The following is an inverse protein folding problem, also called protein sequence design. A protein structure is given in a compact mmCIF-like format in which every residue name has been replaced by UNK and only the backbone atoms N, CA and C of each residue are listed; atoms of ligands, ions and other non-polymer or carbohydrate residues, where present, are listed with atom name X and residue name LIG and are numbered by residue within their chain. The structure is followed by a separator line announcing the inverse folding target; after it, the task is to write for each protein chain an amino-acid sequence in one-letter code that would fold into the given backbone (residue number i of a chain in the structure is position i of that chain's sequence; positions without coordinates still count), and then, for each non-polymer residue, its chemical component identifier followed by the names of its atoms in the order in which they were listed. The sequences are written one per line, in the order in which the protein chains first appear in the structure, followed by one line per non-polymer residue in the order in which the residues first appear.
data_IF_914141542976
#
_entry.id   IF_914141542976
#
_cell.length_a   1.000
_cell.length_b   1.000
_cell.length_c   1.000
_cell.angle_alpha   90.00
_cell.angle_beta   90.00
_cell.angle_gamma   90.00
#
_symmetry.space_group_name_H-M   'P 1'
#
loop_
_entity.id
_entity.type
_entity.pdbx_description
1 polymer ?
#
# COMPACT_ATOMS: atom_id res chain seq x y z
N UNK A 1 51.01 -12.46 34.80
CA UNK A 1 50.03 -12.24 34.00
C UNK A 1 48.86 -13.70 33.81
N UNK A 2 47.91 -13.74 34.65
CA UNK A 2 47.10 -15.38 34.20
C UNK A 2 45.95 -14.57 32.91
N UNK A 3 46.46 -14.72 31.75
CA UNK A 3 45.20 -14.81 30.26
C UNK A 3 43.96 -15.75 30.54
N UNK A 4 42.61 -14.99 31.42
CA UNK A 4 41.75 -15.62 31.39
C UNK A 4 41.05 -15.43 30.23
N UNK A 5 40.89 -16.77 29.58
CA UNK A 5 40.42 -16.99 27.92
C UNK A 5 39.10 -17.26 28.75
N UNK A 6 38.27 -15.89 27.87
CA UNK A 6 37.08 -15.74 27.75
C UNK A 6 36.02 -16.77 26.98
N UNK A 7 35.09 -17.38 27.30
CA UNK A 7 34.05 -18.17 26.50
C UNK A 7 33.55 -17.60 25.41
N UNK A 8 33.97 -17.17 24.33
CA UNK A 8 32.93 -16.67 23.29
C UNK A 8 31.70 -17.29 23.20
N UNK A 9 30.90 -16.34 23.31
CA UNK A 9 29.58 -16.50 23.75
C UNK A 9 28.44 -16.12 22.85
N UNK A 10 29.28 -16.15 21.48
CA UNK A 10 28.33 -15.56 20.14
C UNK A 10 27.68 -16.56 19.42
N UNK A 11 28.41 -17.84 19.82
CA UNK A 11 27.63 -19.11 18.65
C UNK A 11 26.37 -19.42 18.98
N UNK A 12 25.32 -18.98 18.46
CA UNK A 12 24.08 -19.66 18.84
C UNK A 12 23.92 -20.91 18.55
N UNK A 13 23.73 -21.46 19.90
CA UNK A 13 23.38 -23.03 19.59
C UNK A 13 21.90 -23.10 19.40
N UNK A 14 22.11 -23.39 17.67
CA UNK A 14 20.64 -24.14 16.95
C UNK A 14 20.29 -25.50 17.61
N UNK A 15 19.79 -25.38 19.07
CA UNK A 15 18.79 -26.27 19.83
C UNK A 15 18.26 -27.31 18.14
N UNK A 16 18.94 -27.96 17.89
CA UNK A 16 18.20 -29.10 16.81
C UNK A 16 16.68 -29.18 17.29
N UNK A 17 15.87 -28.25 16.78
CA UNK A 17 14.30 -28.93 17.45
C UNK A 17 14.25 -31.04 17.08
N UNK A 18 13.85 -31.44 18.12
CA UNK A 18 13.95 -32.82 18.10
C UNK A 18 12.57 -33.08 16.75
N UNK A 19 12.58 -33.35 15.76
CA UNK A 19 11.63 -33.96 14.65
C UNK A 19 10.73 -35.00 15.32
N UNK A 20 9.85 -34.86 16.27
CA UNK A 20 9.31 -35.87 16.80
C UNK A 20 7.86 -35.77 16.06
N UNK A 21 7.54 -36.68 15.03
CA UNK A 21 6.14 -36.64 14.10
C UNK A 21 6.11 -35.41 13.39
N UNK A 22 6.41 -35.41 11.88
CA UNK A 22 6.10 -34.80 11.19
C UNK A 22 4.81 -35.69 10.39
N UNK A 23 3.39 -35.15 11.22
CA UNK A 23 2.47 -35.64 10.76
C UNK A 23 2.12 -34.94 9.17
N UNK A 24 1.80 -35.60 8.24
CA UNK A 24 1.66 -34.90 7.30
C UNK A 24 0.46 -33.59 6.89
N UNK A 25 1.29 -32.61 7.64
CA UNK A 25 0.70 -31.33 7.76
C UNK A 25 -0.32 -30.89 6.69
N UNK A 26 -0.09 -31.13 5.52
CA UNK A 26 -0.76 -30.89 4.52
C UNK A 26 -2.19 -31.36 3.81
N UNK A 27 -2.29 -32.79 4.57
CA UNK A 27 -3.77 -33.71 4.31
C UNK A 27 -4.07 -33.82 5.66
N UNK A 28 -3.71 -33.30 6.79
CA UNK A 28 -4.41 -32.84 8.10
C UNK A 28 -5.07 -31.76 7.47
N UNK A 29 -4.27 -30.72 7.07
CA UNK A 29 -4.78 -29.35 6.72
C UNK A 29 -5.97 -29.34 5.62
N UNK A 30 -6.10 -30.42 4.63
CA UNK A 30 -7.12 -29.78 4.23
C UNK A 30 -8.63 -30.39 5.03
N UNK A 31 -8.22 -31.76 5.49
CA UNK A 31 -9.26 -31.94 6.48
C UNK A 31 -10.06 -31.33 7.44
N UNK A 32 -8.86 -30.68 7.70
CA UNK A 32 -9.29 -29.65 9.00
C UNK A 32 -9.75 -28.24 8.34
N UNK A 33 -9.57 -27.77 6.70
CA UNK A 33 -10.18 -26.91 6.39
C UNK A 33 -11.79 -27.46 6.19
N UNK A 34 -11.82 -28.76 5.59
CA UNK A 34 -13.47 -29.13 5.45
C UNK A 34 -14.48 -28.82 6.67
N UNK A 35 -13.62 -29.27 7.83
CA UNK A 35 -14.39 -29.81 9.25
C UNK A 35 -14.36 -28.13 9.52
N UNK A 36 -14.06 -27.25 9.62
CA UNK A 36 -13.66 -25.96 9.52
C UNK A 36 -14.97 -25.04 8.99
N UNK A 37 -15.32 -25.17 7.13
CA UNK A 37 -15.85 -24.68 7.07
C UNK A 37 -17.53 -25.39 7.15
N UNK A 38 -17.72 -26.97 7.22
CA UNK A 38 -18.66 -27.76 7.88
C UNK A 38 -19.19 -27.06 9.50
N UNK A 39 -18.46 -26.96 10.42
CA UNK A 39 -18.70 -26.36 11.68
C UNK A 39 -19.02 -24.63 11.68
N UNK A 40 -18.75 -24.23 10.66
CA UNK A 40 -18.79 -22.72 10.60
C UNK A 40 -20.12 -22.34 9.70
N UNK A 41 -20.73 -23.49 9.42
CA UNK A 41 -22.07 -23.07 8.44
C UNK A 41 -23.04 -23.50 9.71
N UNK A 42 -23.91 -22.75 9.81
CA UNK A 42 -25.64 -23.31 10.53
C UNK A 42 -25.87 -24.51 10.52
N UNK A 43 -25.86 -25.27 9.50
CA UNK A 43 -26.00 -26.98 8.90
C UNK A 43 -25.78 -28.07 9.92
N UNK A 44 -24.73 -27.42 10.92
CA UNK A 44 -24.16 -28.14 11.85
C UNK A 44 -25.48 -28.42 12.98
N UNK A 45 -25.79 -27.51 13.66
CA UNK A 45 -26.36 -26.95 14.32
C UNK A 45 -27.88 -27.98 13.98
N UNK A 46 -28.36 -27.50 12.85
CA UNK A 46 -29.29 -28.03 12.26
C UNK A 46 -29.66 -29.66 12.04
N UNK A 47 -28.44 -30.24 11.79
CA UNK A 47 -28.35 -31.57 11.51
C UNK A 47 -28.29 -32.06 13.19
N UNK A 48 -27.23 -31.66 14.28
CA UNK A 48 -27.38 -31.81 15.44
C UNK A 48 -28.77 -31.79 16.41
N UNK A 49 -29.48 -30.80 16.03
CA UNK A 49 -30.57 -30.72 16.70
C UNK A 49 -32.28 -31.66 15.85
N UNK A 50 -32.09 -31.92 14.71
CA UNK A 50 -32.60 -33.41 14.21
C UNK A 50 -32.46 -34.61 14.80
N UNK A 51 -31.08 -34.87 14.73
CA UNK A 51 -30.44 -36.20 15.75
C UNK A 51 -31.32 -36.37 17.13
N UNK A 52 -31.35 -35.15 17.63
CA UNK A 52 -31.49 -35.05 19.07
C UNK A 52 -33.16 -35.35 19.26
N UNK A 53 -34.09 -34.41 18.23
CA UNK A 53 -35.50 -34.60 17.77
C UNK A 53 -36.12 -36.21 17.53
N UNK A 54 -34.86 -36.69 16.73
CA UNK A 54 -35.06 -38.30 16.54
C UNK A 54 -34.93 -38.95 17.99
N UNK A 55 -34.04 -39.02 18.14
CA UNK A 55 -33.92 -39.92 19.68
C UNK A 55 -34.43 -39.74 20.55
N UNK A 56 -35.47 -38.47 21.18
CA UNK A 56 -36.36 -38.41 21.88
C UNK A 56 -37.83 -39.13 21.35
N UNK A 57 -37.97 -38.47 20.03
CA UNK A 57 -38.98 -38.85 19.49
C UNK A 57 -38.94 -41.11 19.26
N UNK A 58 -38.17 -41.64 19.34
CA UNK A 58 -37.65 -42.93 18.84
C UNK A 58 -37.59 -43.40 20.30
N UNK A 59 -37.24 -42.68 21.77
CA UNK A 59 -37.34 -43.15 22.72
C UNK A 59 -38.57 -42.98 23.56
N UNK A 60 -39.44 -41.70 22.88
CA UNK A 60 -40.93 -41.78 23.24
C UNK A 60 -41.81 -43.11 23.07
N UNK A 61 -41.91 -43.00 21.54
CA UNK A 61 -42.44 -44.34 21.03
C UNK A 61 -41.71 -45.51 21.09
N UNK A 62 -40.83 -45.94 22.24
CA UNK A 62 -40.42 -47.10 22.36
C UNK A 62 -41.27 -47.64 23.52
N UNK A 63 -42.24 -46.95 24.19
CA UNK A 63 -42.69 -46.94 25.77
C UNK A 63 -43.64 -48.09 25.69
N UNK A 64 -44.07 -48.42 24.23
CA UNK A 64 -44.50 -49.68 23.58
C UNK A 64 -44.36 -50.83 23.93
N UNK A 65 -42.49 -50.99 23.84
CA UNK A 65 -42.13 -52.63 23.44
C UNK A 65 -40.65 -52.38 24.22
N UNK A 66 -40.12 -51.77 24.57
CA UNK A 66 -39.00 -51.69 25.53
C UNK A 66 -38.52 -50.00 25.97
N UNK A 67 -38.11 -49.69 27.23
CA UNK A 67 -37.57 -49.05 27.43
C UNK A 67 -36.01 -48.62 27.54
N UNK A 68 -35.31 -48.13 26.65
CA UNK A 68 -34.15 -48.23 26.50
C UNK A 68 -33.16 -47.02 26.91
N UNK A 69 -34.13 -45.68 27.33
CA UNK A 69 -33.63 -44.62 27.68
C UNK A 69 -34.70 -43.77 28.39
N UNK A 70 -35.16 -44.39 29.80
CA UNK A 70 -36.55 -43.57 30.56
C UNK A 70 -36.15 -42.18 30.59
N UNK A 71 -37.02 -40.96 31.00
CA UNK A 71 -37.09 -39.69 31.51
C UNK A 71 -35.73 -40.28 32.81
N UNK A 72 -34.62 -39.30 32.98
CA UNK A 72 -34.21 -38.12 32.21
C UNK A 72 -33.11 -37.93 31.21
N UNK A 73 -33.35 -39.09 30.40
CA UNK A 73 -32.60 -39.38 29.65
C UNK A 73 -30.88 -39.35 29.48
N UNK A 74 -30.45 -40.75 30.32
CA UNK A 74 -29.69 -40.90 31.30
C UNK A 74 -28.03 -40.61 29.56
N UNK A 75 -28.56 -41.48 29.03
CA UNK A 75 -27.51 -42.40 27.68
C UNK A 75 -27.27 -40.97 26.71
N UNK A 76 -28.31 -40.11 26.74
CA UNK A 76 -28.25 -39.07 25.85
C UNK A 76 -27.29 -37.69 26.57
N UNK A 77 -27.64 -37.66 27.92
CA UNK A 77 -27.10 -36.57 28.68
C UNK A 77 -25.64 -37.14 28.62
N UNK A 78 -25.23 -38.37 28.84
CA UNK A 78 -23.89 -39.47 29.30
C UNK A 78 -22.99 -38.93 27.93
N UNK A 79 -23.82 -38.69 26.69
CA UNK A 79 -23.09 -38.53 25.34
C UNK A 79 -23.03 -37.10 25.31
N UNK A 80 -24.12 -36.25 25.68
CA UNK A 80 -23.84 -34.59 25.26
C UNK A 80 -22.43 -34.62 26.14
N UNK A 81 -22.01 -35.32 27.47
CA UNK A 81 -21.33 -35.18 28.69
C UNK A 81 -19.75 -35.39 27.58
N UNK A 82 -20.00 -36.65 27.19
CA UNK A 82 -18.38 -36.90 26.49
C UNK A 82 -18.37 -36.21 25.16
N UNK A 83 -19.46 -35.70 24.38
CA UNK A 83 -18.82 -34.97 23.63
C UNK A 83 -18.18 -33.68 23.53
N UNK A 84 -18.67 -32.97 24.94
CA UNK A 84 -18.32 -31.39 25.02
C UNK A 84 -17.04 -32.08 25.65
N UNK A 85 -16.45 -32.94 26.04
CA UNK A 85 -15.18 -33.31 27.16
C UNK A 85 -14.25 -33.51 26.13
N UNK A 86 -14.37 -34.30 25.26
CA UNK A 86 -13.81 -34.55 23.73
C UNK A 86 -13.62 -32.68 22.60
N UNK A 87 -14.48 -32.09 23.14
CA UNK A 87 -14.95 -30.92 22.03
C UNK A 87 -13.28 -29.58 21.91
N UNK A 88 -13.59 -29.66 24.07
CA UNK A 88 -12.40 -28.68 24.91
C UNK A 88 -10.92 -29.14 23.82
N UNK A 89 -10.25 -30.20 23.83
CA UNK A 89 -8.97 -30.49 23.19
C UNK A 89 -9.21 -30.29 22.11
N UNK A 90 -10.22 -30.53 21.21
CA UNK A 90 -10.33 -30.28 20.00
C UNK A 90 -10.46 -28.77 19.49
N UNK A 91 -10.68 -28.33 20.13
CA UNK A 91 -10.88 -26.53 19.64
C UNK A 91 -9.51 -25.98 20.07
N UNK A 92 -8.88 -26.49 21.26
CA UNK A 92 -7.76 -26.01 21.78
C UNK A 92 -6.88 -26.32 20.29
N UNK A 93 -6.77 -27.37 20.27
CA UNK A 93 -6.02 -27.89 18.91
C UNK A 93 -6.15 -26.91 17.66
N UNK A 94 -7.45 -26.76 17.08
CA UNK A 94 -7.58 -25.85 16.02
C UNK A 94 -7.32 -24.66 16.42
N UNK A 95 -7.43 -23.55 17.70
CA UNK A 95 -6.87 -22.55 18.21
C UNK A 95 -5.37 -22.40 17.94
N UNK A 96 -4.43 -23.21 18.69
CA UNK A 96 -3.36 -23.40 18.81
C UNK A 96 -2.64 -23.09 16.68
N UNK A 97 -3.41 -23.50 15.93
CA UNK A 97 -3.12 -23.68 14.76
C UNK A 97 -3.63 -22.15 14.20
N UNK A 98 -4.88 -21.76 14.40
CA UNK A 98 -5.38 -20.24 14.13
C UNK A 98 -4.30 -19.53 14.54
N UNK A 99 -3.56 -19.44 15.75
CA UNK A 99 -2.33 -18.59 16.41
C UNK A 99 -1.65 -18.57 15.47
N UNK A 100 -1.10 -19.72 15.61
CA UNK A 100 0.17 -19.79 14.43
C UNK A 100 0.37 -19.41 13.18
N UNK A 101 -0.74 -19.35 12.13
CA UNK A 101 -1.36 -18.42 11.32
C UNK A 101 -1.33 -17.20 11.10
N UNK A 102 -1.84 -17.02 12.20
CA UNK A 102 -2.87 -15.67 12.84
C UNK A 102 -0.81 -14.93 13.04
N UNK A 103 -0.11 -15.44 13.13
CA UNK A 103 1.53 -14.76 13.90
C UNK A 103 2.55 -14.54 12.89
N UNK A 104 2.06 -15.80 11.45
CA UNK A 104 2.76 -15.37 10.48
C UNK A 104 2.41 -14.10 9.58
N UNK A 105 1.07 -14.19 9.91
CA UNK A 105 0.37 -13.24 9.42
C UNK A 105 0.37 -11.70 9.60
N UNK A 106 0.54 -11.83 10.64
CA UNK A 106 0.80 -10.27 11.65
C UNK A 106 2.58 -10.29 11.42
N UNK A 107 3.27 -10.76 11.28
CA UNK A 107 4.39 -11.43 11.45
C UNK A 107 5.17 -10.10 9.56
N UNK A 108 4.37 -11.07 8.90
CA UNK A 108 4.75 -10.58 7.51
C UNK A 108 4.18 -9.12 7.21
N UNK A 109 2.58 -8.62 7.71
CA UNK A 109 2.15 -7.29 7.95
C UNK A 109 3.09 -6.11 8.84
N UNK A 110 4.14 -6.70 9.74
CA UNK A 110 4.59 -5.73 10.93
C UNK A 110 5.74 -5.52 9.80
N UNK A 111 6.55 -6.31 8.75
CA UNK A 111 7.49 -6.20 8.06
C UNK A 111 6.95 -5.14 6.73
N UNK A 112 6.32 -5.40 5.98
CA UNK A 112 5.53 -4.48 5.28
C UNK A 112 5.29 -3.05 5.71
N UNK A 113 4.64 -2.69 6.48
CA UNK A 113 4.63 -1.61 7.04
C UNK A 113 5.97 -0.57 7.91
N UNK A 114 7.17 -1.28 8.09
CA UNK A 114 8.08 -1.00 8.15
C UNK A 114 8.96 -0.82 6.90
N UNK A 115 8.59 -1.48 5.89
CA UNK A 115 9.01 -1.27 4.52
C UNK A 115 8.16 0.08 3.92
N UNK A 116 6.80 -0.24 4.04
CA UNK A 116 6.21 1.20 3.47
C UNK A 116 6.27 2.19 4.54
N UNK A 117 6.72 2.45 5.77
CA UNK A 117 7.36 3.48 6.10
C UNK A 117 8.56 3.96 5.39
N UNK A 118 10.29 2.68 5.32
CA UNK A 118 10.97 3.22 4.97
C UNK A 118 11.05 4.24 3.50
N UNK A 119 10.11 3.42 2.46
CA UNK A 119 9.35 4.33 1.04
C UNK A 119 8.76 4.93 1.05
N UNK A 120 8.33 5.63 1.85
CA UNK A 120 7.86 6.94 2.44
C UNK A 120 8.59 7.79 3.05
N UNK A 121 9.71 7.58 3.71
CA UNK A 121 10.75 8.41 4.18
C UNK A 121 11.45 8.74 3.24
N UNK A 122 12.13 7.80 2.67
CA UNK A 122 12.77 7.88 1.42
C UNK A 122 12.51 8.63 -0.09
N UNK A 123 11.03 8.58 -0.46
CA UNK A 123 10.31 9.52 -1.23
C UNK A 123 10.11 10.67 -0.89
N UNK A 124 10.06 11.01 0.71
CA UNK A 124 10.03 12.53 1.80
C UNK A 124 11.49 13.16 1.04
N UNK A 125 12.23 12.33 1.32
CA UNK A 125 13.85 12.85 1.47
C UNK A 125 14.09 13.31 0.26
N UNK A 126 14.00 12.54 -0.99
CA UNK A 126 13.70 13.05 -2.27
C UNK A 126 13.49 14.05 -2.97
N UNK A 127 12.29 14.21 -2.27
CA UNK A 127 11.20 15.09 -2.82
C UNK A 127 11.57 16.79 -1.84
N UNK A 128 12.27 16.34 -1.13
CA UNK A 128 12.33 17.42 -0.35
C UNK A 128 13.98 18.23 -1.41
N UNK A 129 14.96 17.03 -1.41
CA UNK A 129 16.14 17.54 -2.61
C UNK A 129 15.43 18.08 -4.29
N UNK A 130 14.41 16.66 -4.51
CA UNK A 130 14.49 17.90 -5.69
C UNK A 130 13.38 19.56 -5.64
N UNK A 131 12.65 19.79 -4.57
CA UNK A 131 12.64 21.04 -4.24
C UNK A 131 13.15 21.76 -4.21
N UNK A 132 14.50 21.43 -3.24
CA UNK A 132 15.72 22.25 -3.52
C UNK A 132 16.18 22.45 -4.31
N UNK A 133 16.42 21.62 -4.87
CA UNK A 133 17.23 21.89 -6.89
C UNK A 133 16.14 22.54 -7.47
N UNK A 134 14.57 22.34 -7.76
CA UNK A 134 13.63 23.38 -8.25
C UNK A 134 13.93 25.17 -7.52
N UNK A 135 13.72 24.96 -6.29
CA UNK A 135 14.00 26.08 -5.67
C UNK A 135 15.11 26.98 -5.62
N UNK A 136 16.22 26.67 -6.17
CA UNK A 136 17.60 26.98 -6.60
C UNK A 136 17.60 27.62 -8.20
N UNK A 137 16.74 26.63 -8.93
CA UNK A 137 17.47 26.99 -10.09
C UNK A 137 15.90 27.89 -10.94
N UNK A 138 15.01 27.81 -9.93
CA UNK A 138 13.53 28.96 -10.81
C UNK A 138 13.93 30.04 -9.44
N UNK A 139 14.87 30.89 -9.50
CA UNK A 139 15.18 31.60 -8.58
C UNK A 139 14.57 33.00 -8.79
N UNK A 140 13.81 33.92 -8.53
CA UNK A 140 12.91 34.93 -8.95
C UNK A 140 13.92 35.99 -9.44
N UNK A 141 15.20 35.96 -9.28
CA UNK A 141 16.12 36.73 -9.44
C UNK A 141 16.68 36.44 -11.08
N UNK A 142 16.62 34.92 -11.36
CA UNK A 142 17.11 34.67 -12.57
C UNK A 142 15.73 35.36 -13.44
N UNK A 143 14.24 34.36 -13.05
CA UNK A 143 13.02 34.80 -13.92
C UNK A 143 13.16 36.49 -14.04
N UNK A 144 13.48 37.22 -13.22
CA UNK A 144 13.54 38.70 -13.27
C UNK A 144 14.70 39.08 -14.48
N UNK A 145 15.69 38.30 -13.97
CA UNK A 145 17.13 38.94 -15.09
C UNK A 145 16.48 38.74 -16.28
N UNK A 146 15.79 37.67 -17.17
CA UNK A 146 16.04 36.97 -17.92
C UNK A 146 14.14 37.51 -18.99
N UNK A 147 13.52 38.23 -18.21
CA UNK A 147 12.09 38.91 -18.09
C UNK A 147 13.06 40.51 -18.41
N UNK A 148 14.05 41.22 -17.95
CA UNK A 148 14.52 42.54 -18.34
C UNK A 148 15.28 41.87 -19.09
N UNK A 149 16.15 41.07 -19.48
CA UNK A 149 17.10 40.87 -21.13
C UNK A 149 15.85 41.19 -22.55
N UNK A 150 14.49 40.04 -22.16
CA UNK A 150 13.66 40.08 -22.70
C UNK A 150 13.10 41.53 -23.19
N UNK A 151 12.98 41.83 -22.02
CA UNK A 151 12.71 43.44 -22.11
C UNK A 151 13.88 44.12 -22.87
N UNK A 152 14.90 44.21 -22.98
CA UNK A 152 16.09 45.18 -23.41
C UNK A 152 15.86 44.59 -25.03
N UNK A 153 15.88 43.31 -25.25
CA UNK A 153 15.88 43.02 -26.91
C UNK A 153 14.97 43.06 -27.18
N UNK A 154 13.24 43.66 -26.67
CA UNK A 154 12.63 43.86 -27.47
C UNK A 154 12.93 45.46 -27.38
N UNK A 155 13.16 46.28 -26.57
CA UNK A 155 13.27 47.70 -26.83
C UNK A 155 14.73 48.16 -27.71
N UNK A 156 15.80 47.49 -27.95
CA UNK A 156 16.35 47.25 -29.55
C UNK A 156 15.46 47.42 -30.83
N UNK A 157 14.98 45.88 -30.80
CA UNK A 157 13.87 45.56 -32.17
C UNK A 157 13.20 46.75 -32.08
N UNK A 158 12.47 47.73 -31.51
CA UNK A 158 11.37 48.74 -31.22
C UNK A 158 12.79 50.00 -31.83
N UNK A 159 13.56 50.50 -31.04
CA UNK A 159 14.46 51.42 -31.51
C UNK A 159 14.66 51.38 -33.05
N UNK A 160 15.30 50.38 -33.69
CA UNK A 160 16.25 49.86 -34.85
C UNK A 160 14.87 50.09 -35.60
N UNK A 161 13.29 49.79 -35.31
CA UNK A 161 12.31 50.02 -36.49
C UNK A 161 11.97 51.63 -36.52
N UNK A 162 11.99 51.89 -35.47
CA UNK A 162 11.69 53.63 -35.28
C UNK A 162 13.18 54.55 -36.27
N UNK A 163 14.25 54.12 -35.91
CA UNK A 163 15.25 54.55 -37.29
C UNK A 163 15.02 53.98 -38.47
N UNK A 164 14.55 53.07 -38.65
CA UNK A 164 14.02 52.53 -40.04
C UNK A 164 13.45 53.06 -40.90
N UNK A 165 11.83 53.53 -39.46
CA UNK A 165 11.15 54.29 -40.27
C UNK A 165 11.31 55.95 -40.15
N UNK A 166 11.95 56.23 -39.78
CA UNK A 166 12.64 57.59 -39.77
C UNK A 166 13.14 58.03 -40.85
N UNK A 167 14.31 57.13 -41.67
CA UNK A 167 14.87 57.15 -42.40
C UNK A 167 13.99 56.82 -43.83
N UNK A 168 13.35 56.09 -43.41
CA UNK A 168 12.12 56.24 -45.11
C UNK A 168 11.53 57.21 -45.05
N UNK A 169 10.96 57.75 -43.97
CA UNK A 169 10.00 59.40 -43.49
C UNK A 169 11.15 60.88 -44.27
N UNK A 170 12.66 60.61 -43.41
CA UNK A 170 13.50 61.65 -44.26
C UNK A 170 13.60 61.80 -46.04
N UNK A 171 14.12 60.43 -46.27
CA UNK A 171 13.54 59.82 -47.95
C UNK A 171 12.40 60.18 -48.83
N UNK A 172 11.36 60.86 -47.81
CA UNK A 172 10.21 60.64 -48.63
C UNK A 172 9.89 62.33 -48.46
N UNK A 173 10.17 62.76 -47.74
CA UNK A 173 10.50 63.99 -46.81
C UNK A 173 11.58 65.20 -48.34
N UNK A 174 12.93 64.55 -48.86
CA UNK A 174 13.89 65.14 -49.55
C UNK A 174 13.19 65.06 -51.60
N UNK A 175 12.37 64.44 -51.33
CA UNK A 175 11.51 64.25 -53.25
C UNK A 175 10.80 65.43 -52.95
N UNK A 176 10.22 65.81 -51.79
CA UNK A 176 9.01 67.00 -51.73
C UNK A 176 10.09 68.66 -51.93
N UNK A 177 11.16 68.90 -51.81
CA UNK A 177 11.25 70.37 -52.14
C UNK A 177 11.12 70.57 -53.27
N UNK A 178 10.50 71.55 -54.04
CA UNK A 178 10.53 72.15 -55.13
C UNK A 178 11.43 72.76 -56.08
N UNK A 179 11.87 72.04 -56.81
CA UNK A 179 13.47 72.77 -57.67
C UNK A 179 13.20 73.89 -58.25
N UNK A 180 12.59 75.23 -58.01
CA UNK A 180 12.97 76.64 -58.00
C UNK A 180 14.15 77.11 -58.46
N UNK A 181 14.64 76.58 -59.52
CA UNK A 181 15.90 76.97 -60.16
C UNK A 181 16.18 78.33 -60.48
N UNK A 182 17.28 78.85 -59.90
CA UNK A 182 17.37 80.77 -60.39
C UNK A 182 18.22 80.36 -61.83
N UNK A 183 17.30 80.86 -62.51
CA UNK A 183 18.30 81.02 -63.90
C UNK A 183 18.30 83.00 -63.75
N UNK A 184 18.90 82.67 -63.23
CA UNK A 184 20.03 84.53 -63.43
C UNK A 184 20.50 84.44 -65.03
N UNK A 185 19.45 85.12 -65.29
CA UNK A 185 19.46 86.10 -67.07
C UNK A 185 21.06 86.62 -67.08
N UNK A 186 21.98 86.67 -67.89
CA UNK A 186 22.84 87.27 -68.33
C UNK A 186 22.85 87.55 -69.49
N UNK A 187 22.45 89.04 -69.41
CA UNK A 187 22.80 89.70 -71.26
C UNK A 187 22.68 91.31 -71.10
N UNK A 188 23.52 91.85 -71.13
CA UNK A 188 24.64 92.38 -72.26
C UNK A 188 24.41 93.79 -72.20
N UNK A 189 25.15 94.44 -72.43
CA UNK A 189 25.48 96.28 -72.64
C UNK A 189 24.89 97.45 -71.52
#
# INVERSE_FOLDING_TARGET
MAEFLRPDLDTPLYTRRRKFMRFDDDTVGAGAERVARFFGTGQYLMWQTVLVIVWIALNAGGWFIWKWDPYPFILLNLAFSTQAAYAAPLILLAQNRQEDRDKVTLSADRRRSEETKADTEFLARELAGVRLAVGDMVSRDYLRHELEDLRGLLERLEAKLDDVSADVNDSAGDLSEPIQGDLAEETDR
#
